data_IF_316630984085
#
_entry.id   IF_316630984085
#
_cell.length_a   1.000
_cell.length_b   1.000
_cell.length_c   1.000
_cell.angle_alpha   90.00
_cell.angle_beta   90.00
_cell.angle_gamma   90.00
#
_symmetry.space_group_name_H-M   'P 1'
#
loop_
_entity.id
_entity.type
_entity.pdbx_description
1 polymer ?
#
# COMPACT_ATOMS: atom_id res chain seq x y z
N UNK A 1 -35.74 37.77 -50.31
CA UNK A 1 -33.98 37.19 -50.72
C UNK A 1 -33.29 37.27 -49.86
N UNK A 2 -32.96 36.53 -48.04
CA UNK A 2 -32.05 35.66 -48.40
C UNK A 2 -30.86 36.38 -47.53
N UNK A 3 -30.41 35.89 -46.73
CA UNK A 3 -29.40 35.38 -45.67
C UNK A 3 -28.38 35.90 -46.02
N UNK A 4 -26.84 36.00 -45.41
CA UNK A 4 -26.30 35.02 -44.72
C UNK A 4 -24.95 36.12 -43.75
N UNK A 5 -24.81 35.34 -42.76
CA UNK A 5 -23.69 36.05 -41.76
C UNK A 5 -22.37 35.19 -42.17
N UNK A 6 -21.48 35.77 -42.25
CA UNK A 6 -20.58 35.01 -41.21
C UNK A 6 -19.85 35.44 -39.83
N UNK A 7 -19.70 35.18 -38.62
CA UNK A 7 -19.01 35.05 -38.07
C UNK A 7 -17.14 34.70 -38.25
N UNK A 8 -16.49 35.72 -37.69
CA UNK A 8 -15.22 35.32 -37.52
C UNK A 8 -14.38 35.61 -36.53
N UNK A 9 -13.96 34.85 -35.49
CA UNK A 9 -12.82 34.64 -34.54
C UNK A 9 -11.77 35.46 -34.18
N UNK A 10 -11.04 35.92 -33.25
CA UNK A 10 -9.71 35.42 -33.09
C UNK A 10 -9.56 36.00 -31.37
N UNK A 11 -9.97 35.06 -30.60
CA UNK A 11 -8.57 34.07 -29.62
C UNK A 11 -7.98 35.14 -28.83
N UNK A 12 -8.51 35.10 -28.14
CA UNK A 12 -7.92 34.96 -26.57
C UNK A 12 -7.30 33.61 -26.18
N UNK A 13 -6.06 33.50 -26.59
CA UNK A 13 -5.53 32.09 -26.34
C UNK A 13 -5.16 32.45 -25.07
N UNK A 14 -5.50 31.72 -24.19
CA UNK A 14 -4.97 31.45 -22.63
C UNK A 14 -3.50 30.85 -23.33
N UNK A 15 -2.39 31.16 -23.06
CA UNK A 15 -1.38 30.59 -23.44
C UNK A 15 -1.38 29.27 -22.90
N UNK A 16 -1.16 27.89 -23.80
CA UNK A 16 -0.38 26.74 -22.80
C UNK A 16 0.55 26.75 -21.93
N UNK A 17 -0.46 26.36 -20.69
CA UNK A 17 0.26 25.96 -19.41
C UNK A 17 0.62 24.95 -19.66
N UNK A 18 1.45 24.40 -20.42
CA UNK A 18 2.01 22.92 -20.63
C UNK A 18 2.74 22.92 -19.36
N UNK A 19 1.47 22.64 -18.05
CA UNK A 19 2.33 21.74 -16.97
C UNK A 19 2.61 20.12 -17.33
N UNK A 20 4.24 20.01 -17.89
CA UNK A 20 4.65 18.96 -18.45
C UNK A 20 4.65 17.99 -16.88
N UNK A 21 3.81 18.25 -15.74
CA UNK A 21 3.75 17.40 -14.81
C UNK A 21 2.95 15.77 -15.37
N UNK A 22 3.45 14.70 -14.95
CA UNK A 22 3.07 13.48 -15.28
C UNK A 22 1.93 13.97 -13.77
N UNK A 23 0.82 13.64 -14.36
CA UNK A 23 -0.62 14.14 -13.88
C UNK A 23 -1.09 12.47 -13.47
N UNK A 24 -0.97 11.67 -12.59
CA UNK A 24 -1.07 10.00 -12.46
C UNK A 24 -2.62 10.89 -11.97
N UNK A 25 -3.48 10.09 -13.15
CA UNK A 25 -4.54 10.22 -13.19
C UNK A 25 -5.46 9.66 -11.86
N UNK A 26 -6.14 9.84 -11.11
CA UNK A 26 -6.75 9.14 -9.52
C UNK A 26 -7.15 7.30 -9.94
N UNK A 27 -7.51 7.09 -10.96
CA UNK A 27 -7.60 5.41 -11.80
C UNK A 27 -6.25 4.81 -11.59
N UNK A 28 -5.17 5.59 -12.12
CA UNK A 28 -3.88 5.21 -12.01
C UNK A 28 -3.05 4.68 -10.73
N UNK A 29 -3.44 5.96 -9.75
CA UNK A 29 -3.14 5.59 -8.61
C UNK A 29 -3.95 4.77 -8.12
N UNK A 30 -5.47 4.75 -8.28
CA UNK A 30 -5.62 3.33 -7.25
C UNK A 30 -5.43 2.10 -7.99
N UNK A 31 -5.10 1.79 -9.36
CA UNK A 31 -4.35 0.64 -9.89
C UNK A 31 -3.15 0.26 -9.24
N UNK A 32 -2.20 1.66 -9.12
CA UNK A 32 -0.57 1.33 -8.07
C UNK A 32 -0.83 0.63 -7.21
N UNK A 33 -1.55 0.87 -6.41
CA UNK A 33 -2.49 0.94 -4.98
C UNK A 33 -2.88 -0.62 -4.68
N UNK A 34 -3.55 -1.19 -5.47
CA UNK A 34 -4.03 -2.45 -5.44
C UNK A 34 -2.77 -3.32 -5.85
N UNK A 35 -1.89 -2.74 -7.43
CA UNK A 35 -0.76 -4.05 -7.49
C UNK A 35 0.18 -3.77 -6.11
N UNK A 36 0.24 -2.91 -5.32
CA UNK A 36 1.38 -3.16 -4.36
C UNK A 36 0.52 -3.98 -3.11
N UNK A 37 -1.03 -3.59 -2.95
CA UNK A 37 -1.37 -4.34 -1.73
C UNK A 37 -0.89 -6.22 -2.53
N UNK A 38 -1.34 -6.25 -3.95
CA UNK A 38 -1.24 -7.50 -4.20
C UNK A 38 0.29 -8.38 -4.15
N UNK A 39 0.90 -7.32 -4.09
CA UNK A 39 2.51 -7.93 -4.15
C UNK A 39 2.70 -8.14 -2.60
N UNK A 40 2.04 -7.73 -1.64
CA UNK A 40 2.76 -7.33 0.22
C UNK A 40 1.65 -8.76 0.27
N UNK A 41 0.33 -9.11 0.04
CA UNK A 41 -0.19 -10.12 0.26
C UNK A 41 0.50 -11.22 -0.33
N UNK A 42 1.15 -11.76 -1.49
CA UNK A 42 1.84 -12.41 -2.18
C UNK A 42 3.38 -12.64 -0.93
N UNK A 43 4.05 -11.41 -0.49
CA UNK A 43 5.22 -11.95 -0.06
C UNK A 43 4.48 -12.19 1.77
N UNK A 44 3.27 -11.78 2.17
CA UNK A 44 2.79 -12.36 3.57
C UNK A 44 2.46 -13.79 3.43
N UNK A 45 2.15 -14.50 2.11
CA UNK A 45 1.87 -15.87 2.26
C UNK A 45 3.37 -16.36 2.00
N UNK A 46 4.53 -15.84 1.51
CA UNK A 46 5.74 -16.52 1.21
C UNK A 46 6.23 -16.71 2.77
N UNK A 47 6.16 -15.68 3.35
CA UNK A 47 6.89 -15.57 5.06
C UNK A 47 6.17 -17.30 5.23
N UNK A 48 4.94 -17.05 5.59
CA UNK A 48 3.99 -17.97 5.90
C UNK A 48 4.36 -20.00 5.85
N UNK A 49 4.39 -19.87 3.91
CA UNK A 49 5.06 -20.96 3.85
C UNK A 49 6.26 -21.44 4.47
N UNK A 50 7.56 -20.31 4.21
CA UNK A 50 8.60 -20.70 4.70
C UNK A 50 8.71 -21.01 6.24
N UNK A 51 7.82 -20.39 7.41
CA UNK A 51 7.46 -20.70 8.57
C UNK A 51 7.51 -22.12 8.61
N UNK A 52 6.33 -22.19 7.88
CA UNK A 52 5.74 -23.81 7.70
C UNK A 52 6.54 -24.86 7.21
N UNK A 53 7.50 -24.34 6.66
CA UNK A 53 8.75 -25.44 6.48
C UNK A 53 9.85 -25.18 7.02
N UNK A 54 9.71 -24.50 7.84
CA UNK A 54 10.89 -24.40 9.19
C UNK A 54 10.18 -25.42 10.02
N UNK A 55 9.17 -25.31 10.74
CA UNK A 55 8.39 -26.00 11.69
C UNK A 55 8.10 -27.69 10.80
N UNK A 56 8.57 -28.03 9.75
CA UNK A 56 8.21 -29.63 9.43
C UNK A 56 9.71 -29.75 9.54
N UNK A 57 10.94 -29.34 9.08
CA UNK A 57 12.25 -29.48 9.60
C UNK A 57 12.53 -29.55 10.74
N UNK A 58 12.11 -28.59 11.82
CA UNK A 58 12.05 -29.11 12.92
C UNK A 58 11.56 -30.40 13.76
N UNK A 59 10.43 -30.91 13.05
CA UNK A 59 9.82 -32.00 13.22
C UNK A 59 10.39 -33.06 12.65
N UNK A 60 10.73 -33.13 11.64
CA UNK A 60 11.95 -34.13 11.15
C UNK A 60 13.62 -34.22 12.18
N UNK A 61 14.29 -33.05 12.50
CA UNK A 61 15.32 -33.03 13.42
C UNK A 61 14.80 -33.78 14.68
N UNK A 62 14.02 -33.39 15.29
CA UNK A 62 13.37 -34.18 16.50
C UNK A 62 13.23 -35.17 16.91
N UNK A 63 12.81 -35.92 15.33
CA UNK A 63 12.02 -37.43 15.35
C UNK A 63 13.37 -38.28 15.81
N UNK A 64 12.90 -39.01 16.77
CA UNK A 64 14.44 -40.11 16.75
C UNK A 64 14.71 -41.34 15.55
N UNK A 65 13.47 -41.30 14.86
CA UNK A 65 13.53 -42.24 13.74
C UNK A 65 14.30 -41.62 12.72
N UNK A 66 14.56 -40.68 12.62
CA UNK A 66 15.60 -39.40 11.62
C UNK A 66 17.11 -39.87 11.70
N UNK A 67 17.50 -40.40 11.25
CA UNK A 67 18.81 -40.69 11.14
C UNK A 67 19.79 -39.67 11.32
N UNK A 68 21.14 -39.86 12.31
CA UNK A 68 22.05 -38.70 12.41
C UNK A 68 21.73 -37.84 11.84
N UNK A 69 22.85 -38.11 10.85
CA UNK A 69 23.31 -37.13 9.28
C UNK A 69 22.16 -36.09 9.07
N UNK A 70 21.07 -36.99 8.66
CA UNK A 70 19.69 -36.22 8.13
C UNK A 70 19.19 -35.12 9.24
N UNK A 71 18.99 -35.44 10.60
CA UNK A 71 18.76 -34.60 11.30
C UNK A 71 19.89 -33.57 11.50
N UNK A 72 21.40 -33.51 11.37
CA UNK A 72 22.19 -32.72 11.14
C UNK A 72 21.69 -31.75 9.78
N UNK A 73 21.58 -32.41 8.86
CA UNK A 73 21.37 -31.13 7.54
C UNK A 73 19.78 -30.63 7.67
N UNK A 74 18.59 -31.06 8.51
CA UNK A 74 17.75 -30.52 9.13
C UNK A 74 18.14 -28.96 9.65
N UNK A 75 19.16 -29.18 10.88
CA UNK A 75 19.21 -27.79 11.69
C UNK A 75 20.08 -27.01 10.87
N UNK A 76 21.04 -27.90 9.84
CA UNK A 76 21.49 -26.66 8.77
C UNK A 76 20.87 -26.18 7.58
N UNK A 77 20.00 -26.59 7.68
CA UNK A 77 18.85 -26.27 6.38
C UNK A 77 17.41 -25.02 7.44
N UNK A 78 17.45 -25.43 8.80
CA UNK A 78 16.32 -24.59 9.20
C UNK A 78 17.24 -23.37 9.52
N UNK A 79 18.52 -23.63 9.64
CA UNK A 79 19.03 -22.28 9.82
C UNK A 79 19.33 -21.46 8.60
N UNK A 80 19.16 -21.76 7.64
CA UNK A 80 19.28 -21.08 6.16
C UNK A 80 17.55 -20.55 5.69
N UNK A 81 16.68 -21.35 6.22
CA UNK A 81 15.52 -20.89 6.61
C UNK A 81 14.84 -20.15 7.08
N UNK A 82 15.54 -19.78 8.19
CA UNK A 82 15.16 -18.59 9.79
C UNK A 82 15.70 -17.19 9.39
N UNK A 83 17.16 -17.08 7.99
CA UNK A 83 17.38 -16.11 7.70
C UNK A 83 16.64 -16.08 6.76
N UNK A 84 16.21 -16.74 5.47
CA UNK A 84 15.29 -16.41 4.42
C UNK A 84 13.95 -15.71 4.96
N UNK A 85 13.51 -16.60 6.16
CA UNK A 85 11.89 -15.60 6.72
C UNK A 85 12.22 -14.40 6.83
N UNK A 86 13.31 -14.28 8.26
CA UNK A 86 13.74 -12.75 8.49
C UNK A 86 13.49 -11.64 7.32
N UNK A 87 14.64 -12.33 6.38
CA UNK A 87 14.70 -11.50 5.33
C UNK A 87 13.41 -10.95 4.88
N UNK A 88 12.27 -11.82 4.29
CA UNK A 88 11.34 -12.04 3.29
C UNK A 88 9.92 -11.37 4.37
N UNK A 89 9.93 -11.49 5.71
CA UNK A 89 9.45 -10.49 6.68
C UNK A 89 9.64 -9.43 6.95
N UNK A 90 10.91 -9.16 6.61
CA UNK A 90 11.30 -7.67 6.48
C UNK A 90 11.12 -6.48 5.16
N UNK A 91 10.80 -7.70 4.19
CA UNK A 91 10.43 -7.10 3.23
C UNK A 91 8.88 -6.77 3.09
N UNK A 92 8.39 -7.91 4.00
CA UNK A 92 6.84 -7.24 3.65
C UNK A 92 6.42 -6.19 4.69
N UNK A 93 6.97 -6.02 5.80
CA UNK A 93 6.85 -4.65 6.78
C UNK A 93 7.34 -3.40 6.16
N UNK A 94 8.18 -3.50 4.75
CA UNK A 94 8.88 -2.33 4.36
C UNK A 94 7.85 -2.21 3.08
N UNK A 95 7.26 -3.24 2.14
CA UNK A 95 6.03 -3.43 1.14
C UNK A 95 5.06 -2.94 2.03
N UNK A 96 4.41 -3.30 3.22
CA UNK A 96 3.52 -2.86 4.29
C UNK A 96 3.24 -1.27 4.50
N UNK A 97 4.44 -0.71 4.91
CA UNK A 97 4.76 1.09 4.72
C UNK A 97 4.47 1.83 3.57
N UNK A 98 5.15 0.95 2.40
CA UNK A 98 4.56 1.96 1.01
C UNK A 98 3.07 1.76 0.90
N UNK A 99 3.01 0.31 1.02
CA UNK A 99 0.96 0.56 1.14
C UNK A 99 0.54 1.52 2.10
N UNK A 100 0.97 1.79 3.29
CA UNK A 100 -0.12 2.67 3.99
C UNK A 100 0.14 3.95 3.57
N UNK A 101 1.63 4.15 2.68
CA UNK A 101 1.87 5.59 2.53
C UNK A 101 0.66 6.01 1.09
N UNK A 102 0.94 5.12 0.57
CA UNK A 102 -0.20 5.17 -0.97
C UNK A 102 -1.69 5.44 -0.09
N UNK A 103 -2.16 4.16 0.48
CA UNK A 103 -3.46 4.31 1.11
C UNK A 103 -3.87 5.60 2.01
N UNK A 104 -2.75 6.82 2.54
CA UNK A 104 -2.82 7.80 2.93
C UNK A 104 -3.44 8.81 2.07
N UNK A 105 -1.83 8.68 1.08
CA UNK A 105 -2.26 9.71 -0.31
C UNK A 105 -3.50 9.60 -0.76
N UNK A 106 -3.97 8.61 -1.20
CA UNK A 106 -5.54 8.75 -1.52
C UNK A 106 -6.49 9.03 -1.04
N UNK A 107 -6.67 8.65 0.59
CA UNK A 107 -7.55 8.81 1.73
C UNK A 107 -7.63 10.44 1.70
N UNK A 108 -6.46 10.63 2.16
CA UNK A 108 -6.30 12.37 2.68
C UNK A 108 -6.70 13.70 1.77
N UNK A 109 -6.60 13.65 0.44
CA UNK A 109 -7.58 14.32 -0.64
C UNK A 109 -8.76 14.18 -0.30
N UNK A 110 -9.20 12.73 -0.62
CA UNK A 110 -10.87 13.00 -0.31
C UNK A 110 -11.40 13.01 0.54
N UNK A 111 -11.09 12.77 1.54
CA UNK A 111 -11.06 13.52 3.29
C UNK A 111 -11.43 14.80 3.16
N UNK A 112 -10.27 15.59 3.09
CA UNK A 112 -10.52 16.83 2.80
C UNK A 112 -11.16 17.62 1.42
N UNK A 113 -11.73 16.96 0.51
CA UNK A 113 -12.79 17.18 -0.27
C UNK A 113 -13.96 17.64 0.27
N UNK A 114 -14.32 15.75 1.05
CA UNK A 114 -15.32 15.65 1.64
C UNK A 114 -15.33 16.56 2.88
N UNK A 115 -14.72 16.75 3.68
CA UNK A 115 -14.75 17.64 4.69
C UNK A 115 -15.18 19.50 3.85
N UNK A 116 -14.67 19.79 3.15
CA UNK A 116 -15.05 21.18 1.92
C UNK A 116 -16.94 21.13 1.60
N UNK A 117 -17.05 19.67 1.11
CA UNK A 117 -18.47 19.58 0.71
C UNK A 117 -19.83 19.95 2.09
N UNK A 118 -19.32 19.51 2.98
CA UNK A 118 -19.90 19.32 4.09
C UNK A 118 -20.26 20.40 4.37
N UNK A 119 -18.89 21.15 4.90
CA UNK A 119 -18.65 22.21 5.32
C UNK A 119 -19.70 23.43 4.33
N UNK A 120 -19.74 23.35 3.34
CA UNK A 120 -20.31 23.99 2.29
C UNK A 120 -21.66 23.97 2.32
N UNK A 121 -22.14 22.66 2.55
CA UNK A 121 -23.19 22.19 2.94
C UNK A 121 -24.53 22.74 4.26
N UNK A 122 -23.40 23.09 4.69
CA UNK A 122 -23.87 23.40 6.63
C UNK A 122 -23.75 21.76 7.12
N UNK A 123 -23.62 21.24 7.15
CA UNK A 123 -23.92 19.96 8.15
C UNK A 123 -23.18 19.46 8.86
N UNK A 124 -23.80 19.35 10.72
CA UNK A 124 -23.14 20.21 12.04
C UNK A 124 -22.34 18.80 12.13
N UNK A 125 -21.29 19.39 12.97
CA UNK A 125 -20.17 18.29 12.64
C UNK A 125 -19.83 17.48 13.90
N UNK A 126 -21.03 16.80 14.12
CA UNK A 126 -21.03 15.21 14.91
C UNK A 126 -21.06 14.39 13.48
N UNK A 127 -20.99 15.00 12.26
CA UNK A 127 -20.62 14.06 10.85
C UNK A 127 -19.56 13.96 10.21
N UNK A 128 -18.90 14.79 10.74
CA UNK A 128 -17.53 15.48 10.31
C UNK A 128 -16.37 14.47 10.87
N UNK A 129 -16.49 13.85 12.27
CA UNK A 129 -15.57 13.36 13.36
C UNK A 129 -15.24 11.79 12.20
N UNK A 130 -15.98 11.15 12.20
CA UNK A 130 -15.72 9.93 11.58
C UNK A 130 -15.02 9.60 10.16
N UNK A 131 -14.64 10.88 9.41
CA UNK A 131 -13.88 10.98 8.35
C UNK A 131 -12.09 11.59 9.13
N UNK A 132 -12.12 12.20 9.90
CA UNK A 132 -11.51 12.68 10.80
C UNK A 132 -11.05 11.70 11.68
N UNK A 133 -11.46 10.54 11.82
CA UNK A 133 -10.83 9.68 12.75
C UNK A 133 -10.29 8.04 12.09
N UNK A 134 -10.62 8.29 10.68
CA UNK A 134 -10.54 7.58 9.92
C UNK A 134 -8.96 7.33 9.07
N UNK A 135 -8.28 9.26 9.35
CA UNK A 135 -7.26 9.44 8.54
C UNK A 135 -6.29 9.54 9.73
N UNK A 136 -6.85 9.82 11.60
CA UNK A 136 -5.69 9.75 12.24
C UNK A 136 -5.36 8.36 12.28
N UNK A 137 -6.06 7.25 12.15
CA UNK A 137 -5.99 5.92 12.25
C UNK A 137 -5.06 5.38 11.36
N UNK A 138 -5.02 5.70 10.35
CA UNK A 138 -4.02 5.74 9.27
C UNK A 138 -2.31 6.05 9.68
N UNK A 139 -2.93 7.62 9.56
CA UNK A 139 -1.69 7.97 10.12
C UNK A 139 -1.01 7.59 11.50
N UNK A 140 -1.31 7.51 12.24
CA UNK A 140 -0.75 6.14 13.98
C UNK A 140 -0.12 5.25 13.39
N UNK A 141 -1.00 4.62 12.28
CA UNK A 141 -0.70 3.46 12.04
C UNK A 141 0.78 3.21 11.20
N UNK A 142 0.78 4.37 10.54
CA UNK A 142 2.15 4.62 9.36
C UNK A 142 3.60 5.07 10.85
N UNK A 143 3.17 5.66 11.60
CA UNK A 143 3.89 6.01 12.83
C UNK A 143 4.49 4.69 13.47
N UNK A 144 3.96 3.95 14.04
CA UNK A 144 4.07 2.67 14.34
C UNK A 144 4.79 1.63 14.13
N UNK A 145 4.33 1.88 12.55
CA UNK A 145 5.69 0.71 11.31
C UNK A 145 6.96 1.47 11.27
N UNK A 146 6.98 2.81 10.95
CA UNK A 146 8.00 3.25 11.08
C UNK A 146 9.49 3.00 12.07
N UNK A 147 8.74 3.04 13.27
CA UNK A 147 9.40 2.77 15.02
C UNK A 147 9.46 1.36 14.70
N UNK A 148 8.92 0.25 13.87
CA UNK A 148 9.22 -1.30 13.63
C UNK A 148 10.73 -1.49 12.91
N UNK A 149 10.53 -0.46 11.92
CA UNK A 149 11.33 -1.11 10.67
C UNK A 149 12.88 -0.11 11.09
N UNK A 150 12.98 0.38 11.77
CA UNK A 150 14.36 1.11 12.50
C UNK A 150 15.02 0.65 13.73
#
# INVERSE_FOLDING_TARGET
MSQIEPSMDSSNTIANFSFSDSTITETEAIADYMECITLLNELDAAVRDLELMGEYLRQLALNADTPPERRQQCVEDLRMLEKTVERTRRQALEWRLIVTEKEVSLLAPRAQSGLHALDRAGVEADHIEDVNSTLTNSTCKKEKMIATCR
#
